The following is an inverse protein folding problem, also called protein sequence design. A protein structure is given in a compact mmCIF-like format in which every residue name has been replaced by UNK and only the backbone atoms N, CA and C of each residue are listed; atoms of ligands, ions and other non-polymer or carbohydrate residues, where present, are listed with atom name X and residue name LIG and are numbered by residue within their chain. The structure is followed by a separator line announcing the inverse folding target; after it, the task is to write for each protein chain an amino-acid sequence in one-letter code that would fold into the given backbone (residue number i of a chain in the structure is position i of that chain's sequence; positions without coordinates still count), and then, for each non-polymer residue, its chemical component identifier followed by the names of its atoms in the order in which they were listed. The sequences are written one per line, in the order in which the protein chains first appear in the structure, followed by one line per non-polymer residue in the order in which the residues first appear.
data_IF_518315770929
#
_entry.id   IF_518315770929
#
_cell.length_a   1.000
_cell.length_b   1.000
_cell.length_c   1.000
_cell.angle_alpha   90.00
_cell.angle_beta   90.00
_cell.angle_gamma   90.00
#
_symmetry.space_group_name_H-M   'P 1'
#
loop_
_entity.id
_entity.type
_entity.pdbx_description
1 polymer ?
#
# COMPACT_ATOMS: atom_id res chain seq x y z
N UNK A 1 -1.99 7.88 19.21
CA UNK A 1 -2.22 7.33 18.00
C UNK A 1 -3.21 5.75 17.94
N UNK A 2 -3.32 5.02 18.75
CA UNK A 2 -3.86 4.02 19.01
C UNK A 2 -5.75 4.20 18.62
N UNK A 3 -6.07 5.41 19.32
CA UNK A 3 -7.23 5.76 20.01
C UNK A 3 -7.83 6.50 18.60
N UNK A 4 -6.52 6.70 17.63
CA UNK A 4 -7.78 7.47 16.59
C UNK A 4 -7.45 6.37 15.54
N UNK A 5 -6.84 5.60 15.44
CA UNK A 5 -6.86 3.87 14.83
C UNK A 5 -7.79 3.32 15.11
N UNK A 6 -8.19 3.33 16.44
CA UNK A 6 -9.64 2.42 17.14
C UNK A 6 -10.85 3.07 16.33
N UNK A 7 -11.25 4.69 16.39
CA UNK A 7 -11.88 5.61 15.76
C UNK A 7 -12.44 5.66 14.50
N UNK A 8 -11.23 4.70 13.61
CA UNK A 8 -11.53 4.77 12.08
C UNK A 8 -11.93 3.32 11.75
N UNK A 9 -12.09 2.43 12.68
CA UNK A 9 -12.82 0.96 12.51
C UNK A 9 -14.04 0.88 11.54
N UNK A 10 -13.51 0.26 10.72
CA UNK A 10 -14.90 -0.36 9.62
C UNK A 10 -14.92 -1.65 9.25
N UNK A 11 -15.70 -2.43 8.79
CA UNK A 11 -15.34 -3.88 8.08
C UNK A 11 -16.21 -3.79 6.54
N UNK A 12 -15.84 -5.14 5.88
CA UNK A 12 -15.93 -5.07 4.38
C UNK A 12 -17.31 -5.00 4.13
N UNK A 13 -18.20 -5.78 4.92
CA UNK A 13 -19.57 -5.24 5.33
C UNK A 13 -20.24 -3.87 4.41
N UNK A 14 -19.27 -3.04 4.99
CA UNK A 14 -19.68 -1.71 4.43
C UNK A 14 -19.60 -1.30 3.27
N UNK A 15 -19.22 -1.96 2.22
CA UNK A 15 -18.76 -2.19 0.84
C UNK A 15 -20.09 -2.16 -0.08
N UNK A 16 -20.60 -1.50 -0.62
CA UNK A 16 -21.59 -1.68 -1.35
C UNK A 16 -20.98 -1.57 -3.12
N UNK A 17 -20.81 -2.66 -3.22
CA UNK A 17 -20.41 -3.19 -4.61
C UNK A 17 -21.15 -2.67 -5.59
N UNK A 18 -22.83 -2.63 -5.54
CA UNK A 18 -23.76 -3.13 -6.66
C UNK A 18 -24.07 -1.99 -8.03
N UNK A 19 -23.16 -0.86 -7.96
CA UNK A 19 -23.13 -0.01 -8.68
C UNK A 19 -21.68 0.01 -9.51
N UNK A 20 -20.99 -0.49 -9.13
CA UNK A 20 -19.51 -0.80 -9.52
C UNK A 20 -20.17 -1.97 -10.57
N UNK A 21 -20.41 -2.68 -10.82
CA UNK A 21 -20.92 -3.65 -11.81
C UNK A 21 -20.93 -2.86 -13.49
N UNK A 22 -21.91 -2.38 -12.84
CA UNK A 22 -22.23 -1.31 -14.42
C UNK A 22 -21.26 -0.47 -14.84
N UNK A 23 -20.77 -0.34 -14.09
CA UNK A 23 -19.01 0.63 -14.35
C UNK A 23 -18.20 -0.65 -15.09
N UNK A 24 -18.20 -1.44 -14.60
CA UNK A 24 -17.26 -2.82 -14.85
C UNK A 24 -17.65 -3.06 -16.04
N UNK A 25 -18.69 -3.68 -16.33
CA UNK A 25 -19.19 -4.13 -17.63
C UNK A 25 -19.28 -3.06 -18.49
N UNK A 26 -19.91 -1.88 -18.37
CA UNK A 26 -20.49 -1.07 -19.42
C UNK A 26 -19.70 0.26 -19.83
N UNK A 27 -19.19 0.41 -18.45
CA UNK A 27 -18.54 2.31 -19.16
C UNK A 27 -17.06 2.38 -18.91
N UNK A 28 -16.02 1.00 -18.59
CA UNK A 28 -14.72 0.85 -18.29
C UNK A 28 -14.17 0.09 -19.61
N UNK A 29 -13.17 0.64 -20.07
CA UNK A 29 -12.35 -0.03 -20.84
C UNK A 29 -11.82 -1.55 -20.71
N UNK A 30 -11.13 -2.20 -21.42
CA UNK A 30 -10.54 -3.35 -21.44
C UNK A 30 -9.01 -2.85 -20.95
N UNK A 31 -8.43 -2.06 -21.44
CA UNK A 31 -6.96 -1.39 -20.63
C UNK A 31 -7.47 -0.90 -19.09
N UNK A 32 -8.77 -0.33 -18.76
CA UNK A 32 -8.50 0.30 -17.52
C UNK A 32 -9.31 -0.81 -16.70
N UNK A 33 -10.22 -2.11 -17.24
CA UNK A 33 -9.95 -3.08 -15.87
C UNK A 33 -8.83 -3.66 -15.96
N UNK A 34 -8.29 -4.06 -16.74
CA UNK A 34 -6.73 -4.63 -16.98
C UNK A 34 -5.94 -3.95 -15.91
N UNK A 35 -5.88 -2.47 -15.53
CA UNK A 35 -5.38 -1.53 -15.00
C UNK A 35 -5.74 -2.27 -13.39
N UNK A 36 -7.15 -2.03 -13.12
CA UNK A 36 -7.98 -1.76 -11.78
C UNK A 36 -7.29 -3.52 -11.38
N UNK A 37 -7.45 -4.51 -12.10
CA UNK A 37 -7.17 -5.66 -11.78
C UNK A 37 -5.57 -5.91 -11.39
N UNK A 38 -4.90 -5.58 -12.12
CA UNK A 38 -3.46 -5.62 -11.29
C UNK A 38 -3.22 -5.01 -10.16
N UNK A 39 -3.47 -3.74 -9.91
CA UNK A 39 -3.70 -2.76 -8.87
C UNK A 39 -4.64 -3.67 -7.55
N UNK A 40 -5.35 -4.31 -7.65
CA UNK A 40 -6.27 -5.14 -6.75
C UNK A 40 -5.16 -6.31 -6.50
N UNK A 41 -4.98 -6.78 -7.05
CA UNK A 41 -3.97 -8.31 -7.05
C UNK A 41 -2.58 -8.04 -6.22
N UNK A 42 -2.27 -6.43 -6.79
CA UNK A 42 -0.72 -6.37 -5.85
C UNK A 42 -1.57 -5.81 -4.53
N UNK A 43 -2.72 -4.71 -4.05
CA UNK A 43 -2.71 -4.91 -2.64
C UNK A 43 -2.82 -6.40 -1.68
N UNK A 44 -3.77 -7.27 -2.51
CA UNK A 44 -3.90 -8.38 -1.66
C UNK A 44 -2.87 -9.26 -1.41
N UNK A 45 -1.86 -8.97 -2.32
CA UNK A 45 -0.34 -9.56 -2.34
C UNK A 45 0.16 -9.25 -0.80
N UNK A 46 -0.06 -7.93 -1.16
CA UNK A 46 1.15 -6.57 -0.13
C UNK A 46 0.69 -6.77 1.15
N UNK A 47 -0.81 -7.02 1.42
CA UNK A 47 -0.98 -7.11 2.77
C UNK A 47 -0.82 -8.20 3.23
N UNK A 48 -1.06 -9.53 2.69
CA UNK A 48 0.00 -10.60 3.52
C UNK A 48 1.19 -10.38 4.10
N UNK A 49 1.98 -9.84 3.24
CA UNK A 49 3.57 -9.24 3.50
C UNK A 49 3.67 -8.05 4.46
N UNK A 50 2.62 -7.72 4.91
CA UNK A 50 2.88 -6.20 5.97
C UNK A 50 2.70 -6.96 7.06
N UNK A 51 1.02 -8.12 7.31
CA UNK A 51 0.61 -8.62 8.07
C UNK A 51 1.87 -9.58 8.73
N UNK A 52 2.60 -10.58 7.71
CA UNK A 52 3.71 -11.47 8.32
C UNK A 52 4.68 -10.51 9.10
N UNK A 53 5.06 -9.32 8.63
CA UNK A 53 6.09 -8.53 9.25
C UNK A 53 5.79 -8.03 10.51
N UNK A 54 4.44 -7.67 10.71
CA UNK A 54 3.50 -7.14 12.13
C UNK A 54 3.70 -8.37 13.24
N UNK A 55 3.31 -9.56 12.83
CA UNK A 55 3.00 -10.36 13.42
C UNK A 55 4.24 -11.29 13.72
N UNK A 56 5.25 -11.22 13.10
CA UNK A 56 6.51 -12.02 13.67
C UNK A 56 7.65 -10.99 13.33
N UNK A 57 7.85 -9.54 13.49
CA UNK A 57 8.79 -8.94 13.65
C UNK A 57 8.66 -7.60 14.95
N UNK A 58 7.47 -7.00 14.49
CA UNK A 58 7.81 -5.93 14.73
C UNK A 58 6.62 -5.83 16.42
N UNK A 59 5.64 -6.63 16.66
CA UNK A 59 5.04 -6.93 17.49
C UNK A 59 5.51 -7.83 18.75
N UNK A 60 6.90 -8.54 18.27
CA UNK A 60 7.78 -9.27 19.19
C UNK A 60 8.96 -8.02 19.80
N UNK A 61 9.05 -7.10 18.73
CA UNK A 61 10.30 -6.45 19.36
C UNK A 61 9.76 -5.13 20.18
N UNK A 62 9.18 -4.64 19.66
CA UNK A 62 8.30 -3.36 20.41
C UNK A 62 7.90 -3.46 21.58
N UNK A 63 7.92 -2.82 22.64
CA UNK A 63 8.11 -3.50 24.35
C UNK A 63 6.99 -2.16 24.93
N UNK A 64 7.01 -1.33 24.32
CA UNK A 64 5.82 -0.04 24.92
C UNK A 64 4.29 -0.58 24.52
N UNK A 65 3.78 -0.45 25.36
CA UNK A 65 2.09 -1.32 25.82
C UNK A 65 1.33 -0.53 24.99
N UNK A 66 1.58 0.93 24.66
CA UNK A 66 0.70 2.04 23.69
C UNK A 66 1.33 1.52 22.22
N UNK A 67 2.01 1.19 22.08
CA UNK A 67 2.73 0.67 20.28
C UNK A 67 2.43 -0.59 20.19
N UNK A 68 2.00 -1.82 21.03
CA UNK A 68 1.73 -2.91 21.27
C UNK A 68 0.02 -2.55 20.28
N UNK A 69 -0.35 -2.28 21.28
CA UNK A 69 -1.79 -1.79 21.27
C UNK A 69 -2.29 -1.16 19.86
N UNK A 70 -1.19 -0.21 19.14
CA UNK A 70 -1.61 -0.37 17.99
C UNK A 70 -1.27 -0.91 16.50
N UNK A 71 -0.18 -1.39 17.19
CA UNK A 71 -0.14 -2.82 15.71
C UNK A 71 -0.53 -3.93 16.27
N UNK A 72 -1.16 -3.74 17.78
CA UNK A 72 -2.75 -5.47 17.38
C UNK A 72 -3.55 -4.66 16.90
N UNK A 73 -4.34 -3.21 16.42
CA UNK A 73 -5.48 -3.14 15.55
C UNK A 73 -4.91 -2.93 14.62
N UNK A 74 -3.49 -2.63 13.81
CA UNK A 74 -3.13 -2.49 12.74
C UNK A 74 -3.05 -3.89 12.00
N UNK A 75 -2.63 -5.11 12.67
CA UNK A 75 -2.48 -6.59 12.41
C UNK A 75 -4.43 -6.87 11.95
N UNK A 76 -5.02 -6.19 13.22
CA UNK A 76 -6.25 -6.47 12.72
C UNK A 76 -7.41 -5.66 11.73
N UNK A 77 -6.80 -4.45 11.25
CA UNK A 77 -7.41 -3.71 9.92
C UNK A 77 -7.20 -4.16 9.27
N UNK A 78 -5.71 -4.63 8.87
CA UNK A 78 -5.39 -5.20 7.81
C UNK A 78 -5.67 -6.47 7.20
N UNK A 79 -6.62 -6.96 8.08
CA UNK A 79 -7.19 -8.79 7.98
C UNK A 79 -8.14 -8.17 7.02
N UNK A 80 -9.12 -6.88 7.40
CA UNK A 80 -10.15 -7.01 6.71
C UNK A 80 -9.96 -5.63 5.46
N UNK A 81 -8.67 -5.31 5.09
CA UNK A 81 -8.13 -4.82 4.21
C UNK A 81 -8.06 -5.84 3.30
N UNK A 82 -7.57 -7.09 3.39
CA UNK A 82 -7.31 -8.33 3.07
C UNK A 82 -8.62 -9.21 2.39
N UNK A 83 -9.42 -9.07 3.13
CA UNK A 83 -10.67 -9.61 2.74
C UNK A 83 -11.82 -8.37 1.93
N UNK A 84 -11.07 -7.44 2.07
CA UNK A 84 -11.98 -6.16 1.00
C UNK A 84 -11.24 -6.24 -0.20
N UNK A 85 -10.29 -6.27 -0.37
CA UNK A 85 -9.41 -7.19 -1.76
C UNK A 85 -10.15 -8.18 -2.52
N UNK A 86 -10.20 -9.21 -1.87
CA UNK A 86 -10.45 -9.73 -2.26
C UNK A 86 -11.77 -10.02 -2.51
N UNK A 87 -12.93 -9.61 -1.50
CA UNK A 87 -13.83 -9.31 -1.86
C UNK A 87 -14.37 -8.69 -3.39
N UNK A 88 -13.35 -7.21 -3.84
CA UNK A 88 -13.44 -6.77 -4.86
C UNK A 88 -12.98 -7.70 -5.92
N UNK A 89 -11.95 -8.12 -5.87
CA UNK A 89 -11.77 -9.38 -6.57
C UNK A 89 -12.74 -10.41 -7.31
N UNK A 90 -13.00 -11.03 -6.18
CA UNK A 90 -14.78 -11.82 -6.59
C UNK A 90 -15.33 -11.39 -6.86
N UNK A 91 -15.95 -10.04 -6.95
CA UNK A 91 -16.77 -9.24 -7.28
C UNK A 91 -16.54 -8.79 -8.73
N UNK A 92 -15.43 -8.07 -8.79
CA UNK A 92 -15.14 -7.68 -10.52
C UNK A 92 -14.82 -8.83 -11.74
N UNK A 93 -14.00 -10.09 -11.04
CA UNK A 93 -13.18 -10.79 -11.98
C UNK A 93 -14.03 -12.23 -11.95
N UNK A 94 -14.95 -12.67 -12.95
CA UNK A 94 -15.58 -13.87 -12.96
C UNK A 94 -15.08 -14.75 -13.44
N UNK A 95 -14.25 -14.85 -14.35
CA UNK A 95 -13.24 -16.40 -14.71
C UNK A 95 -12.30 -16.44 -13.65
N UNK A 96 -12.71 -17.96 -13.27
CA UNK A 96 -11.79 -18.58 -12.19
C UNK A 96 -10.43 -18.64 -12.49
N UNK A 97 -9.92 -18.90 -13.53
CA UNK A 97 -8.31 -18.85 -14.30
C UNK A 97 -8.04 -17.88 -13.79
N UNK A 98 -8.61 -16.27 -14.64
CA UNK A 98 -7.93 -15.10 -13.93
C UNK A 98 -8.24 -14.44 -12.78
N UNK A 99 -9.02 -15.12 -12.10
CA UNK A 99 -8.82 -14.52 -10.14
C UNK A 99 -7.76 -15.71 -9.92
N UNK A 100 -7.43 -16.85 -9.87
CA UNK A 100 -6.40 -17.69 -9.48
C UNK A 100 -5.51 -16.97 -10.11
N UNK A 101 -4.64 -16.53 -11.32
CA UNK A 101 -3.90 -15.75 -11.61
C UNK A 101 -3.28 -14.55 -10.44
N UNK A 102 -4.44 -13.24 -10.38
CA UNK A 102 -4.28 -12.36 -9.54
C UNK A 102 -3.73 -12.92 -7.99
N UNK A 103 -4.71 -13.44 -7.74
CA UNK A 103 -4.67 -14.04 -5.98
C UNK A 103 -2.67 -14.68 -6.02
N UNK A 104 -2.84 -15.12 -6.81
CA UNK A 104 -0.67 -15.45 -7.07
C UNK A 104 -0.45 -14.53 -7.90
N UNK A 105 -0.71 -12.92 -7.11
CA UNK A 105 0.30 -12.12 -8.05
C UNK A 105 1.53 -12.14 -8.00
N UNK A 106 1.93 -12.82 -6.29
CA UNK A 106 3.41 -12.39 -6.56
C UNK A 106 4.24 -13.82 -7.17
N UNK A 107 3.93 -14.15 -7.93
CA UNK A 107 4.09 -15.36 -8.62
C UNK A 107 4.08 -15.09 -10.23
N UNK A 108 2.70 -14.87 -10.36
CA UNK A 108 2.14 -14.49 -11.19
C UNK A 108 2.60 -13.33 -12.37
N UNK A 109 2.66 -12.58 -11.51
CA UNK A 109 2.87 -10.95 -12.53
C UNK A 109 4.29 -10.35 -11.58
N UNK A 110 5.35 -10.02 -12.52
CA UNK A 110 6.49 -10.33 -12.09
C UNK A 110 7.13 -8.51 -11.62
N UNK A 111 6.29 -7.78 -12.13
CA UNK A 111 6.27 -6.19 -10.99
C UNK A 111 5.50 -5.77 -9.91
N UNK A 112 4.73 -6.97 -9.47
CA UNK A 112 4.30 -6.96 -8.26
C UNK A 112 5.48 -7.92 -7.25
N UNK A 113 5.54 -8.87 -8.07
CA UNK A 113 7.21 -9.89 -7.50
C UNK A 113 8.16 -8.89 -7.05
N UNK A 114 8.52 -7.68 -8.01
CA UNK A 114 10.00 -7.16 -7.71
C UNK A 114 9.47 -6.26 -6.42
N UNK A 115 8.46 -5.52 -6.01
CA UNK A 115 7.65 -5.08 -4.92
C UNK A 115 7.65 -5.65 -3.59
N UNK A 116 7.44 -7.10 -3.72
CA UNK A 116 7.30 -8.18 -3.01
C UNK A 116 8.22 -8.79 -2.10
N UNK A 117 9.15 -8.94 -3.58
CA UNK A 117 11.27 -8.97 -2.75
C UNK A 117 11.79 -8.20 -2.50
N UNK A 118 11.47 -6.76 -2.36
CA UNK A 118 12.15 -5.58 -2.01
C UNK A 118 11.71 -5.50 -0.22
N UNK A 119 10.36 -5.39 -0.36
CA UNK A 119 9.95 -5.67 1.44
C UNK A 119 10.62 -7.00 1.99
N UNK A 120 10.41 -7.98 1.30
CA UNK A 120 11.15 -9.18 2.31
C UNK A 120 12.31 -9.66 2.31
N UNK A 121 12.88 -8.58 1.51
CA UNK A 121 14.44 -8.67 1.84
C UNK A 121 14.85 -7.46 3.18
N UNK A 122 13.67 -6.65 3.61
CA UNK A 122 13.79 -5.87 4.76
C UNK A 122 13.43 -7.32 5.88
N UNK A 123 12.26 -7.42 5.44
CA UNK A 123 11.48 -8.44 6.89
C UNK A 123 12.38 -9.69 7.08
N UNK A 124 13.17 -10.40 6.66
CA UNK A 124 13.99 -11.21 6.09
C UNK A 124 15.56 -11.01 7.10
N UNK A 125 15.86 -9.73 6.94
CA UNK A 125 17.20 -9.29 7.30
C UNK A 125 17.38 -8.95 8.63
N UNK A 126 17.91 -9.93 9.24
CA UNK A 126 18.29 -10.44 10.71
C UNK A 126 19.42 -9.46 11.28
N UNK A 127 20.19 -9.23 10.31
CA UNK A 127 21.53 -8.04 10.56
C UNK A 127 20.52 -6.83 10.61
N UNK A 128 19.89 -6.43 9.70
CA UNK A 128 19.19 -4.67 9.86
C UNK A 128 19.14 -4.26 11.18
N UNK A 129 19.13 -2.86 11.57
CA UNK A 129 18.69 -3.13 13.12
C UNK A 129 17.07 -2.82 12.80
N UNK A 130 16.74 -2.41 14.04
CA UNK A 130 15.04 -2.16 13.57
C UNK A 130 14.80 -0.98 13.14
N UNK A 131 15.41 0.42 13.58
CA UNK A 131 15.19 1.54 12.79
C UNK A 131 15.68 1.39 11.30
N UNK A 132 16.52 0.64 11.13
CA UNK A 132 16.36 0.32 9.43
C UNK A 132 15.07 -0.11 9.02
N UNK A 133 14.70 -1.35 9.36
CA UNK A 133 13.55 -2.08 8.82
C UNK A 133 12.54 -1.54 9.22
N UNK A 134 12.14 -0.44 10.19
CA UNK A 134 11.02 0.63 10.31
C UNK A 134 10.77 1.34 9.16
N UNK A 135 12.36 2.00 8.72
CA UNK A 135 12.23 3.22 7.63
C UNK A 135 11.48 2.15 5.92
N UNK A 136 12.07 1.17 6.10
CA UNK A 136 11.71 0.10 4.81
C UNK A 136 10.10 -0.13 5.15
N UNK A 137 9.43 -0.78 6.08
CA UNK A 137 8.04 -0.62 6.78
C UNK A 137 7.12 0.85 5.63
N UNK A 138 8.02 1.80 6.38
CA UNK A 138 7.04 3.22 6.45
C UNK A 138 6.85 3.34 4.72
N UNK A 139 8.19 2.93 4.38
CA UNK A 139 8.60 3.12 2.59
C UNK A 139 7.00 2.05 2.04
N UNK A 140 7.10 0.76 2.66
CA UNK A 140 5.81 0.00 1.68
C UNK A 140 4.73 0.57 2.27
N UNK A 141 4.19 1.08 3.19
CA UNK A 141 3.11 1.71 3.56
C UNK A 141 2.94 3.30 2.68
N UNK A 142 3.61 3.91 2.88
CA UNK A 142 3.53 4.89 2.55
C UNK A 142 4.01 5.45 1.12
N UNK A 143 4.95 4.56 -0.15
CA UNK A 143 4.90 4.72 -0.74
C UNK A 143 4.36 3.61 -1.96
N UNK A 144 5.36 2.53 -1.83
CA UNK A 144 4.00 1.61 -2.83
C UNK A 144 2.71 1.43 -2.70
N UNK A 145 2.09 1.84 -1.71
CA UNK A 145 0.57 2.09 -2.14
C UNK A 145 0.33 3.38 -2.96
N UNK A 146 1.05 4.11 -2.47
CA UNK A 146 0.66 5.59 -3.14
C UNK A 146 0.02 5.99 -4.36
N UNK A 147 0.74 5.24 -5.38
CA UNK A 147 0.28 5.89 -6.44
C UNK A 147 -0.73 5.18 -7.08
N UNK A 148 -1.12 3.72 -6.53
CA UNK A 148 -2.14 2.95 -6.56
C UNK A 148 -3.52 3.24 -6.22
N UNK A 149 -3.24 3.89 -4.94
CA UNK A 149 -4.43 4.69 -4.63
C UNK A 149 -4.88 5.86 -5.59
N UNK A 150 -3.78 7.01 -5.46
CA UNK A 150 -3.85 8.06 -6.76
C UNK A 150 -4.66 7.57 -7.86
N UNK A 151 -4.74 6.56 -8.46
CA UNK A 151 -5.24 5.96 -9.49
C UNK A 151 -6.72 5.55 -9.48
N UNK A 152 -6.88 4.97 -8.20
CA UNK A 152 -8.47 4.57 -7.74
C UNK A 152 -8.91 5.85 -7.59
N UNK A 153 -8.23 6.98 -6.76
CA UNK A 153 -9.18 8.62 -6.71
C UNK A 153 -9.50 9.08 -8.23
N UNK A 154 -8.57 8.90 -9.34
CA UNK A 154 -8.77 9.10 -10.68
C UNK A 154 -10.14 8.84 -11.34
N UNK A 155 -10.54 7.68 -10.93
CA UNK A 155 -11.77 6.89 -11.48
C UNK A 155 -12.77 7.58 -10.63
N UNK A 156 -12.57 8.06 -8.88
CA UNK A 156 -13.74 8.30 -8.33
C UNK A 156 -13.70 9.98 -8.82
N UNK A 157 -12.63 10.60 -9.59
CA UNK A 157 -13.16 11.71 -10.15
C UNK A 157 -13.72 12.19 -11.70
N UNK A 158 -13.56 10.85 -12.11
CA UNK A 158 -14.55 10.12 -13.65
C UNK A 158 -15.88 10.03 -12.94
N UNK A 159 -16.48 10.20 -11.93
CA UNK A 159 -17.67 9.44 -11.28
C UNK A 159 -17.48 7.73 -11.96
N UNK A 160 -16.50 7.19 -11.56
CA UNK A 160 -16.84 5.34 -11.94
C UNK A 160 -16.26 4.62 -10.65
N UNK A 161 -17.05 3.78 -10.64
CA UNK A 161 -16.34 2.64 -9.90
C UNK A 161 -16.56 2.99 -7.90
N UNK A 162 -17.99 3.57 -7.48
CA UNK A 162 -18.22 4.04 -6.27
C UNK A 162 -17.83 3.20 -4.65
N UNK A 163 -18.14 1.94 -5.08
CA UNK A 163 -17.61 1.27 -4.35
C UNK A 163 -15.91 0.90 -4.05
N UNK A 164 -15.31 0.68 -4.79
CA UNK A 164 -14.13 0.32 -4.99
C UNK A 164 -13.65 1.86 -4.42
N UNK A 165 -13.85 3.07 -5.13
CA UNK A 165 -13.42 4.15 -4.52
C UNK A 165 -13.63 4.75 -3.00
N UNK A 166 -15.00 3.61 -2.52
CA UNK A 166 -15.27 4.49 -1.01
C UNK A 166 -14.03 3.27 0.00
N UNK A 167 -14.14 1.91 -0.65
CA UNK A 167 -13.19 1.41 0.11
C UNK A 167 -11.46 2.02 -0.13
N UNK A 168 -10.84 2.65 -0.88
CA UNK A 168 -10.10 3.44 -1.12
C UNK A 168 -9.84 4.39 -0.37
N UNK A 169 -10.51 4.88 0.23
CA UNK A 169 -11.17 5.92 0.79
C UNK A 169 -10.67 5.47 2.60
N UNK A 170 -11.21 4.50 2.79
CA UNK A 170 -10.78 4.03 3.77
C UNK A 170 -9.75 3.21 3.92
N UNK A 171 -9.17 2.56 3.17
CA UNK A 171 -7.69 1.91 3.33
C UNK A 171 -6.78 3.21 3.41
N UNK A 172 -6.79 3.82 2.07
CA UNK A 172 -5.76 4.58 2.39
C UNK A 172 -5.32 5.46 3.34
N UNK A 173 -6.97 6.21 3.83
CA UNK A 173 -6.49 6.55 5.48
C UNK A 173 -6.20 6.20 6.60
N UNK A 174 -6.22 4.60 6.72
CA UNK A 174 -5.44 3.64 7.68
C UNK A 174 -4.11 3.17 7.38
N UNK A 175 -3.92 3.53 5.62
CA UNK A 175 -2.01 3.36 5.32
C UNK A 175 -1.53 4.81 5.87
N UNK A 176 -2.50 6.06 5.86
CA UNK A 176 -1.51 7.23 5.99
C UNK A 176 -1.32 6.62 7.52
N UNK A 177 -2.35 6.39 9.00
CA UNK A 177 -2.16 6.64 10.04
C UNK A 177 -1.21 5.13 10.10
N UNK A 178 -0.99 4.34 9.53
CA UNK A 178 0.35 2.70 9.79
C UNK A 178 1.75 3.97 9.91
N UNK A 179 1.46 4.49 8.58
CA UNK A 179 3.16 5.66 8.17
C UNK A 179 3.05 6.29 8.96
N UNK A 180 2.39 6.92 9.59
CA UNK A 180 2.34 8.14 10.54
C UNK A 180 3.25 7.34 12.11
N UNK A 181 2.08 6.30 12.53
CA UNK A 181 2.78 5.98 13.71
C UNK A 181 4.58 5.08 13.67
N UNK A 182 4.51 4.56 12.39
CA UNK A 182 6.05 4.65 12.07
C UNK A 182 6.97 5.64 12.26
N UNK A 183 6.89 6.51 11.58
CA UNK A 183 7.93 7.77 11.97
C UNK A 183 7.58 8.31 13.44
N UNK A 184 6.23 8.36 13.76
CA UNK A 184 6.59 8.74 15.43
C UNK A 184 7.33 7.78 15.89
N UNK A 185 7.37 6.38 16.10
CA UNK A 185 7.95 5.59 16.13
C UNK A 185 9.46 5.38 16.49
N UNK A 186 9.50 6.09 14.88
CA UNK A 186 10.94 6.15 14.44
C UNK A 186 12.17 7.60 15.49
N UNK A 187 10.85 8.44 15.36
CA UNK A 187 11.38 9.36 16.14
C UNK A 187 11.66 9.37 17.51
N UNK A 188 10.68 8.29 18.13
CA UNK A 188 11.89 7.65 19.72
C UNK A 188 12.47 6.84 19.44
N UNK A 189 13.03 6.23 18.71
CA UNK A 189 14.11 5.60 18.95
C UNK A 189 15.38 6.28 19.26
N UNK A 190 16.46 5.53 20.36
CA UNK A 190 17.82 6.05 21.02
C UNK A 190 18.35 6.09 20.02
N UNK A 191 18.60 4.88 18.84
CA UNK A 191 19.52 4.86 17.76
C UNK A 191 18.69 4.94 16.70
N UNK A 192 18.79 5.99 15.85
CA UNK A 192 18.07 5.97 14.47
C UNK A 192 19.16 5.23 13.30
N UNK A 193 18.49 5.50 12.00
CA UNK A 193 19.06 5.27 10.83
C UNK A 193 19.62 6.11 10.43
N UNK A 194 20.77 5.81 9.93
CA UNK A 194 22.10 6.84 9.39
C UNK A 194 21.08 7.50 7.81
N UNK A 195 20.44 9.27 8.21
CA UNK A 195 20.29 9.90 6.94
C UNK A 195 20.90 9.40 5.64
N UNK A 196 21.73 8.58 5.81
CA UNK A 196 22.18 8.39 3.63
C UNK A 196 21.51 7.23 3.68
N UNK A 197 21.25 6.12 4.86
CA UNK A 197 20.91 4.90 4.62
C UNK A 197 19.00 4.77 4.37
N UNK A 198 18.47 5.94 5.03
CA UNK A 198 17.20 6.32 5.29
C UNK A 198 17.03 7.15 3.61
N UNK A 199 17.92 7.95 3.18
CA UNK A 199 17.45 8.56 2.08
C UNK A 199 17.73 7.53 0.77
N UNK A 200 18.39 6.31 0.59
CA UNK A 200 18.76 5.39 -0.16
C UNK A 200 17.54 4.23 0.22
N UNK A 201 16.75 3.92 0.90
CA UNK A 201 15.35 2.92 1.25
C UNK A 201 14.67 3.85 0.71
N UNK A 202 14.61 5.18 0.74
CA UNK A 202 13.45 5.59 0.04
C UNK A 202 13.36 5.99 -1.42
N UNK A 203 14.61 6.15 -1.79
CA UNK A 203 14.70 6.46 -3.30
C UNK A 203 14.94 5.19 -4.07
N UNK A 204 15.69 3.72 -3.09
CA UNK A 204 14.92 3.04 -3.78
C UNK A 204 13.52 2.54 -3.87
N UNK A 205 12.76 2.64 -3.28
CA UNK A 205 11.33 2.40 -3.19
C UNK A 205 10.57 3.29 -3.99
N UNK A 206 10.73 4.72 -4.35
CA UNK A 206 10.65 5.70 -5.12
C UNK A 206 10.93 5.20 -6.57
N UNK A 207 11.41 4.72 -7.35
CA UNK A 207 12.22 3.92 -8.52
C UNK A 207 11.56 2.98 -8.45
N UNK A 208 11.18 2.03 -8.09
CA UNK A 208 10.20 0.65 -8.07
C UNK A 208 8.67 1.18 -8.30
N UNK A 209 8.51 1.92 -7.24
CA UNK A 209 6.74 2.44 -7.54
C UNK A 209 6.92 3.17 -8.67
N UNK A 210 7.70 4.34 -9.68
CA UNK A 210 7.58 4.63 -10.27
C UNK A 210 7.90 3.49 -11.96
N UNK A 211 8.51 2.87 -11.51
CA UNK A 211 8.70 1.63 -12.58
C UNK A 211 7.40 1.03 -13.12
N UNK A 212 6.56 0.60 -11.46
CA UNK A 212 5.72 -0.06 -11.60
C UNK A 212 4.16 0.91 -12.32
N UNK A 213 4.43 2.01 -12.01
CA UNK A 213 3.35 3.07 -12.53
C UNK A 213 3.16 3.65 -14.11
N UNK A 214 4.86 3.57 -14.72
CA UNK A 214 4.93 4.09 -15.63
C UNK A 214 5.16 3.03 -17.04
N UNK A 215 5.90 1.92 -16.40
CA UNK A 215 6.15 0.95 -17.43
C UNK A 215 5.95 -0.75 -17.63
N UNK A 216 5.43 -0.98 -16.31
CA UNK A 216 4.74 -2.30 -15.93
C UNK A 216 3.39 -2.49 -16.15
N UNK A 217 2.52 -1.40 -15.25
CA UNK A 217 1.25 -0.94 -15.45
C UNK A 217 0.65 0.74 -15.52
N UNK A 218 1.03 1.16 -16.71
CA UNK A 218 1.79 2.34 -17.25
C UNK A 218 -0.02 3.15 -16.64
N UNK A 219 -0.27 4.47 -16.13
CA UNK A 219 -1.11 4.69 -15.82
C UNK A 219 -1.40 5.38 -17.10
N UNK A 220 -1.24 5.50 -18.07
CA UNK A 220 -1.98 6.05 -19.58
C UNK A 220 -3.15 5.05 -19.43
N UNK A 221 -3.19 3.64 -18.72
CA UNK A 221 -4.45 2.86 -19.52
C UNK A 221 -5.65 3.31 -19.44
N UNK A 222 -5.60 4.44 -18.12
CA UNK A 222 -6.58 5.00 -17.22
C UNK A 222 -6.58 6.22 -17.22
N UNK A 223 -5.89 7.23 -18.62
CA UNK A 223 -6.26 8.46 -18.84
C UNK A 223 -5.20 9.45 -18.13
N UNK A 224 -4.23 8.73 -17.15
CA UNK A 224 -3.57 9.51 -16.18
C UNK A 224 -2.29 10.19 -16.90
N UNK A 225 -1.67 11.00 -16.42
CA UNK A 225 -0.12 11.42 -16.91
C UNK A 225 0.66 10.71 -15.98
N UNK A 226 2.12 9.74 -16.75
CA UNK A 226 2.38 9.41 -15.98
C UNK A 226 3.64 10.23 -15.61
N UNK A 227 4.17 11.33 -15.67
CA UNK A 227 5.41 12.68 -15.23
C UNK A 227 4.39 13.06 -13.95
N UNK A 228 3.00 13.09 -14.16
CA UNK A 228 2.54 13.83 -13.09
C UNK A 228 2.42 12.49 -12.10
N UNK A 229 2.77 11.53 -12.61
CA UNK A 229 2.10 10.26 -11.48
C UNK A 229 4.07 10.22 -10.79
N UNK A 230 4.88 10.04 -11.24
CA UNK A 230 6.38 10.36 -10.60
C UNK A 230 6.00 11.50 -10.02
N UNK A 231 6.00 12.73 -10.15
CA UNK A 231 6.18 14.04 -9.42
C UNK A 231 5.25 13.68 -8.08
N UNK A 232 4.11 13.03 -8.31
CA UNK A 232 3.01 12.84 -7.15
C UNK A 232 4.23 12.07 -6.08
N UNK A 233 4.41 10.59 -6.85
CA UNK A 233 5.23 9.56 -5.92
C UNK A 233 6.44 10.55 -5.21
N UNK A 234 7.26 11.35 -5.99
CA UNK A 234 8.51 11.80 -5.30
C UNK A 234 7.95 12.97 -4.32
N UNK A 235 6.80 13.14 -4.37
CA UNK A 235 6.05 14.77 -3.18
C UNK A 235 5.95 13.62 -2.18
N UNK A 236 5.27 12.63 -2.10
CA UNK A 236 5.04 11.88 -0.95
C UNK A 236 6.07 11.14 -0.57
N UNK A 237 7.25 10.80 -0.99
CA UNK A 237 8.73 10.59 -0.80
C UNK A 237 9.08 11.47 -0.08
N UNK A 238 9.54 12.58 -0.19
CA UNK A 238 9.82 13.94 0.49
C UNK A 238 8.78 14.27 1.82
N UNK A 239 7.51 13.82 1.68
CA UNK A 239 7.23 14.34 3.01
C UNK A 239 7.22 13.24 4.09
N UNK A 240 7.34 11.48 3.46
CA UNK A 240 8.05 10.32 4.41
C UNK A 240 9.69 10.86 5.06
N UNK A 241 10.26 11.65 3.96
CA UNK A 241 11.97 11.82 4.71
C UNK A 241 11.43 13.04 5.73
N UNK A 242 10.84 14.32 5.53
CA UNK A 242 10.34 14.84 6.42
C UNK A 242 9.72 14.68 7.68
N UNK A 243 8.96 13.92 7.48
CA UNK A 243 8.36 13.12 8.82
C UNK A 243 9.19 11.85 9.47
N UNK A 244 10.40 11.16 8.73
CA UNK A 244 11.67 10.73 9.66
C UNK A 244 12.23 11.62 9.82
N UNK A 245 12.12 12.87 10.38
CA UNK A 245 13.89 13.75 10.27
C UNK A 245 14.72 14.28 9.23
N UNK A 246 14.40 13.76 8.08
CA UNK A 246 15.56 14.18 7.15
C UNK A 246 14.82 15.32 6.57
N UNK A 247 16.08 15.91 5.53
CA UNK A 247 16.03 16.59 4.66
C UNK A 247 15.30 15.84 3.01
N UNK A 248 14.20 16.96 2.46
CA UNK A 248 13.94 16.16 0.94
C UNK A 248 14.90 15.94 0.31
N UNK A 249 14.77 15.07 -0.72
CA UNK A 249 15.73 14.85 -2.17
C UNK A 249 15.43 15.08 -3.21
N UNK A 250 13.82 15.17 -3.29
CA UNK A 250 13.19 15.93 -4.76
C UNK A 250 12.86 16.91 -4.73
#
# INVERSE_FOLDING_TARGET
MYKKDEASFWTAEEMDLSKDLNDWDNRMTGPERHFVSHVLAFFAASDGIVNENLLERFSAEVQIAEARCFYGFQIMIENIHSETYSLLIDTYIREPEQRDYLFNAIETIPVVKKKAEWALRWINDRRAPFSVRLVAFAAVEGIFFSGSFASIFWLKKRGLMPGLSFSNELISRDEGLHTDFACLLFGHLKKRAHPDTVNKIITEAVAIEQDFLTDALPVSLIGMNARLMCQYIEFVADRLLVALGNSKHY
#
